data_IF_543308074818
#
_entry.id   IF_543308074818
#
_cell.length_a   1.000
_cell.length_b   1.000
_cell.length_c   1.000
_cell.angle_alpha   90.00
_cell.angle_beta   90.00
_cell.angle_gamma   90.00
#
_symmetry.space_group_name_H-M   'P 1'
#
loop_
_entity.id
_entity.type
_entity.pdbx_description
1 polymer ?
#
# COMPACT_ATOMS: atom_id res chain seq x y z
N UNK A 1 -4.03 -1.28 11.01
CA UNK A 1 -3.08 -2.04 10.93
C UNK A 1 -2.06 -1.74 10.03
N UNK A 2 -1.88 -1.55 9.10
CA UNK A 2 -0.92 -0.86 8.15
C UNK A 2 -0.45 0.36 8.64
N UNK A 3 -0.96 1.32 9.06
CA UNK A 3 -0.37 2.78 9.58
C UNK A 3 0.22 2.13 10.99
N UNK A 4 -0.28 2.18 11.57
CA UNK A 4 0.27 1.59 12.82
C UNK A 4 1.85 0.89 12.99
N UNK A 5 2.06 -0.30 11.62
CA UNK A 5 3.32 -1.13 11.82
C UNK A 5 4.22 0.49 10.93
N UNK A 6 3.65 0.71 9.84
CA UNK A 6 4.25 1.53 9.40
C UNK A 6 4.63 2.87 10.09
N UNK A 7 4.39 3.48 11.04
CA UNK A 7 4.89 4.45 11.80
C UNK A 7 5.59 3.79 13.35
N UNK A 8 5.15 2.68 13.96
CA UNK A 8 5.67 2.25 15.08
C UNK A 8 6.45 1.46 14.96
N UNK A 9 7.23 1.17 13.18
CA UNK A 9 8.18 -0.50 13.23
C UNK A 9 8.97 0.18 11.76
N UNK A 10 8.20 0.61 10.78
CA UNK A 10 9.48 0.92 9.89
C UNK A 10 9.71 2.54 10.03
N UNK A 11 9.00 3.20 10.43
CA UNK A 11 9.74 4.85 10.44
C UNK A 11 10.79 5.02 11.51
N UNK A 12 10.27 4.26 12.46
CA UNK A 12 11.41 4.07 14.03
C UNK A 12 12.60 3.34 13.33
N UNK A 13 12.59 2.08 12.92
CA UNK A 13 13.73 1.49 12.75
C UNK A 13 14.58 2.37 11.27
N UNK A 14 13.54 2.52 10.44
CA UNK A 14 14.49 3.58 9.41
C UNK A 14 15.36 4.36 10.38
N UNK A 15 14.78 5.77 10.97
CA UNK A 15 15.39 6.16 11.99
C UNK A 15 16.57 5.66 12.77
N UNK A 16 16.24 5.15 13.18
CA UNK A 16 17.67 3.94 14.17
C UNK A 16 18.94 3.84 13.29
N UNK A 17 18.45 3.11 12.52
CA UNK A 17 18.97 1.91 11.82
C UNK A 17 19.97 3.07 10.77
N UNK A 18 18.89 3.64 10.11
CA UNK A 18 19.92 4.22 8.73
C UNK A 18 19.65 6.13 8.46
N UNK A 19 19.22 6.51 9.82
CA UNK A 19 18.69 7.78 10.54
C UNK A 19 18.11 8.52 8.72
N UNK A 20 17.19 7.91 8.25
CA UNK A 20 16.48 8.32 6.71
C UNK A 20 15.28 7.21 6.92
N UNK A 21 13.88 7.57 7.03
CA UNK A 21 12.86 6.91 6.31
C UNK A 21 12.19 8.21 5.30
N UNK A 22 11.49 7.50 4.85
CA UNK A 22 10.54 8.06 3.40
C UNK A 22 9.42 9.59 4.13
N UNK A 23 9.73 10.51 4.61
CA UNK A 23 8.97 11.82 4.46
C UNK A 23 7.42 11.00 4.09
N UNK A 24 6.42 11.47 4.58
CA UNK A 24 5.50 11.37 4.08
C UNK A 24 3.91 12.36 4.43
N UNK A 25 4.74 13.60 4.62
CA UNK A 25 4.32 14.78 4.41
C UNK A 25 2.75 14.92 5.81
N UNK A 26 3.14 14.35 6.64
CA UNK A 26 2.64 14.38 8.13
C UNK A 26 3.48 14.64 8.85
N UNK A 27 2.87 15.56 10.22
CA UNK A 27 3.61 15.57 11.39
C UNK A 27 4.87 15.45 11.73
N UNK A 28 5.78 16.65 10.52
CA UNK A 28 7.01 16.81 10.50
C UNK A 28 7.40 18.23 10.64
N UNK A 29 8.83 18.53 11.12
CA UNK A 29 9.41 19.49 11.09
C UNK A 29 11.08 19.46 10.10
N UNK A 30 10.82 20.15 9.83
CA UNK A 30 12.40 20.34 8.49
C UNK A 30 13.06 21.91 8.99
N UNK A 31 14.55 21.47 9.51
CA UNK A 31 14.95 22.72 9.42
C UNK A 31 15.29 23.44 8.04
N UNK A 32 14.94 24.52 7.98
CA UNK A 32 14.90 25.39 7.04
C UNK A 32 16.43 25.51 5.82
N UNK A 33 17.43 25.25 6.44
CA UNK A 33 18.60 24.77 5.65
C UNK A 33 19.05 23.60 5.02
N UNK A 34 18.21 22.45 5.81
CA UNK A 34 17.76 21.28 4.95
C UNK A 34 17.28 20.94 3.84
N UNK A 35 16.19 22.11 4.30
CA UNK A 35 15.04 22.49 2.71
C UNK A 35 16.11 23.49 1.88
N UNK A 36 16.81 24.04 1.94
CA UNK A 36 16.93 25.09 1.35
C UNK A 36 18.23 24.22 0.07
N UNK A 37 19.17 23.48 1.19
CA UNK A 37 19.95 22.80 0.26
C UNK A 37 19.79 21.74 -0.24
N UNK A 38 18.47 20.81 -0.11
CA UNK A 38 17.75 20.17 -0.95
C UNK A 38 16.87 20.72 -1.82
N UNK A 39 17.06 21.52 -2.37
CA UNK A 39 16.40 22.63 -3.44
C UNK A 39 14.77 22.61 -3.30
N UNK A 40 14.67 23.11 -1.99
CA UNK A 40 13.11 22.82 -1.66
C UNK A 40 12.12 21.85 -2.33
N UNK A 41 11.20 22.49 -2.23
CA UNK A 41 9.54 21.43 -2.86
C UNK A 41 9.84 21.73 -4.32
N UNK A 42 9.19 20.34 -5.26
CA UNK A 42 9.48 20.54 -6.75
C UNK A 42 8.11 19.37 -7.02
N UNK A 43 7.45 19.99 -7.85
CA UNK A 43 6.24 19.44 -8.58
C UNK A 43 6.73 18.44 -9.73
N UNK A 44 7.50 17.81 -9.50
CA UNK A 44 7.75 16.70 -10.51
C UNK A 44 6.72 15.69 -10.20
N UNK A 45 6.70 15.48 -9.17
CA UNK A 45 5.54 13.93 -8.83
C UNK A 45 4.66 14.32 -7.92
N UNK A 46 3.43 13.39 -7.26
CA UNK A 46 2.57 13.78 -6.86
C UNK A 46 3.02 13.04 -5.01
N UNK A 47 4.52 12.81 -5.23
CA UNK A 47 4.98 12.40 -3.33
C UNK A 47 6.27 13.61 -3.32
N UNK A 48 5.49 14.78 -3.11
CA UNK A 48 6.93 16.04 -3.11
C UNK A 48 7.50 15.52 -1.82
N UNK A 49 7.08 15.39 -0.89
CA UNK A 49 7.74 15.13 0.19
C UNK A 49 8.62 14.08 0.56
N UNK A 50 7.99 13.06 -0.06
CA UNK A 50 9.45 11.85 -0.26
C UNK A 50 10.44 12.35 -1.54
N UNK A 51 10.26 12.92 -2.39
CA UNK A 51 11.12 13.51 -3.34
C UNK A 51 11.95 14.58 -2.15
N UNK A 52 11.51 15.00 -1.40
CA UNK A 52 12.20 16.50 -1.12
C UNK A 52 12.97 15.32 0.21
N UNK A 53 12.48 14.37 0.70
CA UNK A 53 13.26 13.52 1.68
C UNK A 53 14.40 12.98 1.18
N UNK A 54 13.92 12.33 -0.05
CA UNK A 54 15.38 11.58 -0.44
C UNK A 54 16.48 12.46 -0.69
N UNK A 55 15.86 13.66 -1.50
CA UNK A 55 17.01 14.57 -1.89
C UNK A 55 17.69 15.10 -0.26
N UNK A 56 17.07 15.27 0.33
CA UNK A 56 17.42 16.34 1.83
C UNK A 56 18.54 14.75 1.96
N UNK A 57 18.30 13.68 2.29
CA UNK A 57 18.98 12.60 3.12
C UNK A 57 20.40 12.22 1.82
N UNK A 58 20.21 12.55 0.59
CA UNK A 58 22.04 11.86 -0.54
C UNK A 58 22.31 13.46 -0.06
N UNK A 59 21.75 14.59 0.24
CA UNK A 59 22.84 16.11 1.23
C UNK A 59 23.73 15.49 2.15
N UNK A 60 23.30 14.47 3.11
CA UNK A 60 23.89 14.04 3.99
C UNK A 60 22.62 14.44 5.47
N UNK A 61 21.35 15.08 5.06
CA UNK A 61 20.67 15.07 6.20
C UNK A 61 20.13 13.87 6.61
N UNK A 62 19.99 14.02 8.08
CA UNK A 62 19.64 13.09 9.14
C UNK A 62 18.21 12.75 9.33
N UNK A 63 17.44 11.88 9.27
CA UNK A 63 16.00 11.78 9.80
C UNK A 63 15.69 11.60 11.38
N UNK A 64 15.26 12.01 12.10
CA UNK A 64 14.80 11.33 13.67
C UNK A 64 13.32 11.36 13.85
N UNK A 65 13.17 10.36 13.99
CA UNK A 65 11.55 9.65 14.43
C UNK A 65 11.06 9.82 16.28
N UNK A 66 10.54 10.74 16.15
CA UNK A 66 10.04 10.70 17.79
C UNK A 66 8.57 10.12 18.23
N UNK A 67 8.72 8.58 18.03
CA UNK A 67 7.92 7.46 18.35
C UNK A 67 6.50 8.43 19.98
N UNK A 68 7.40 8.56 20.24
CA UNK A 68 6.58 9.17 21.95
C UNK A 68 5.37 10.33 21.65
N UNK A 69 5.60 11.31 20.66
CA UNK A 69 4.98 12.50 20.43
C UNK A 69 3.80 11.99 19.04
N UNK A 70 2.57 11.80 20.04
CA UNK A 70 1.39 11.23 19.10
C UNK A 70 0.68 12.19 18.54
N UNK A 71 0.24 12.95 17.31
CA UNK A 71 -0.58 13.01 16.67
C UNK A 71 -1.82 12.93 16.13
N UNK A 72 -3.12 13.39 16.01
CA UNK A 72 -4.56 12.80 15.30
C UNK A 72 -4.27 12.70 13.53
N UNK A 73 -4.76 11.68 13.07
CA UNK A 73 -4.85 11.43 11.80
C UNK A 73 -6.57 11.16 11.43
N UNK A 74 -7.19 12.06 10.96
CA UNK A 74 -8.15 11.34 9.86
C UNK A 74 -7.89 10.38 8.64
N UNK A 75 -8.40 9.04 9.33
CA UNK A 75 -8.58 8.26 8.27
C UNK A 75 -9.85 8.59 6.84
N UNK A 76 -9.29 7.63 5.63
CA UNK A 76 -10.40 7.63 4.35
C UNK A 76 -11.72 7.70 4.96
N UNK A 77 -12.58 8.77 4.90
CA UNK A 77 -13.99 8.32 5.31
C UNK A 77 -15.00 7.19 4.17
N UNK A 78 -14.72 6.52 3.20
CA UNK A 78 -15.17 5.62 2.25
C UNK A 78 -14.45 4.51 1.80
N UNK A 79 -14.66 3.48 0.72
CA UNK A 79 -13.47 2.70 0.37
C UNK A 79 -13.49 3.65 -1.22
N UNK A 80 -13.87 3.92 -1.45
CA UNK A 80 -13.56 4.87 -3.01
C UNK A 80 -12.37 5.82 -2.64
N UNK A 81 -12.44 6.70 -1.73
CA UNK A 81 -11.29 7.88 -0.78
C UNK A 81 -9.84 7.01 -0.79
N UNK A 82 -9.92 5.63 -0.09
CA UNK A 82 -9.31 5.09 0.29
C UNK A 82 -8.41 4.18 -0.85
N UNK A 83 -8.87 4.11 -1.58
CA UNK A 83 -8.49 3.42 -3.34
C UNK A 83 -7.50 4.71 -3.70
N UNK A 84 -8.70 5.86 -4.14
CA UNK A 84 -7.47 7.03 -4.13
C UNK A 84 -6.29 6.93 -3.40
N UNK A 85 -6.52 7.19 -2.02
CA UNK A 85 -5.11 7.26 -1.61
C UNK A 85 -4.35 6.25 -1.82
N UNK A 86 -4.58 5.01 -1.87
CA UNK A 86 -3.93 4.12 -2.30
C UNK A 86 -3.44 4.16 -3.24
N UNK A 87 -3.96 4.08 -4.50
CA UNK A 87 -3.40 4.52 -5.71
C UNK A 87 -2.33 5.67 -5.72
N UNK A 88 -2.17 6.64 -5.31
CA UNK A 88 -1.42 7.89 -4.89
C UNK A 88 0.15 7.52 -4.47
N UNK A 89 -0.59 7.07 -3.01
CA UNK A 89 1.13 5.92 -1.88
C UNK A 89 1.75 4.94 -3.21
N UNK A 90 0.99 4.30 -3.61
CA UNK A 90 1.90 3.68 -4.89
C UNK A 90 2.24 4.07 -6.07
N UNK A 91 1.67 4.42 -6.88
CA UNK A 91 1.38 4.97 -7.90
C UNK A 91 2.72 6.10 -8.09
N UNK A 92 2.60 7.55 -6.99
CA UNK A 92 4.04 8.39 -6.56
C UNK A 92 5.23 7.83 -6.13
N UNK A 93 5.39 6.89 -5.29
CA UNK A 93 7.28 6.64 -5.49
C UNK A 93 7.66 5.80 -6.35
N UNK A 94 6.38 4.87 -6.98
CA UNK A 94 6.86 4.28 -8.48
C UNK A 94 7.20 5.37 -9.58
N UNK A 95 6.73 6.26 -9.66
CA UNK A 95 7.32 7.50 -10.72
C UNK A 95 8.33 8.25 -10.02
N UNK A 96 8.87 8.35 -8.74
CA UNK A 96 8.90 9.34 -8.45
C UNK A 96 10.99 8.17 -8.43
N UNK A 97 10.55 6.79 -8.05
CA UNK A 97 11.48 6.02 -8.46
C UNK A 97 12.56 6.30 -9.86
N UNK A 98 11.48 6.19 -10.79
CA UNK A 98 11.71 6.31 -12.25
C UNK A 98 12.63 7.47 -12.55
N UNK A 99 11.90 8.43 -12.13
CA UNK A 99 12.53 9.68 -12.10
C UNK A 99 14.15 10.41 -11.54
N UNK A 100 14.17 9.73 -10.19
CA UNK A 100 15.49 9.82 -9.44
C UNK A 100 16.11 8.63 -9.24
N UNK A 101 16.26 7.14 -9.84
CA UNK A 101 17.12 6.27 -9.78
C UNK A 101 18.67 6.52 -10.31
N UNK A 102 18.38 7.10 -11.87
CA UNK A 102 19.50 7.97 -12.48
C UNK A 102 20.16 9.08 -11.80
N UNK A 103 19.71 9.75 -11.13
CA UNK A 103 20.34 10.67 -10.15
C UNK A 103 20.66 10.32 -8.75
N UNK A 104 20.47 9.29 -8.36
CA UNK A 104 20.89 8.45 -7.18
C UNK A 104 22.15 7.89 -7.19
N UNK A 105 21.93 6.81 -8.50
CA UNK A 105 23.04 6.11 -8.77
C UNK A 105 24.66 7.17 -9.62
N UNK A 106 24.30 8.33 -9.98
CA UNK A 106 25.46 8.97 -11.07
C UNK A 106 26.00 9.89 -9.79
N UNK A 107 25.07 10.24 -8.84
CA UNK A 107 25.43 10.88 -7.47
C UNK A 107 27.16 10.69 -6.73
N UNK A 108 28.41 11.36 -7.16
CA UNK A 108 29.49 11.05 -7.03
C UNK A 108 29.58 11.06 -5.52
N UNK A 109 28.78 12.45 -4.27
CA UNK A 109 29.27 12.23 -3.43
C UNK A 109 27.69 11.67 -2.23
N UNK A 110 27.07 10.38 -2.68
CA UNK A 110 27.09 9.41 -1.97
C UNK A 110 27.94 8.15 -1.92
N UNK A 111 27.70 7.39 -0.57
CA UNK A 111 28.44 6.39 -0.43
C UNK A 111 27.81 5.38 -1.08
N UNK A 112 28.61 4.23 -1.92
CA UNK A 112 27.65 3.29 -2.59
C UNK A 112 26.46 2.25 -1.44
N UNK A 113 26.89 1.99 -0.34
CA UNK A 113 25.64 1.44 0.82
C UNK A 113 24.65 2.31 0.74
N UNK A 114 24.81 3.71 0.64
CA UNK A 114 23.51 4.75 1.10
C UNK A 114 22.63 4.47 -0.35
N UNK A 115 23.50 4.41 -1.63
CA UNK A 115 22.75 3.64 -3.18
C UNK A 115 21.84 3.27 -3.18
N UNK A 116 22.73 1.80 -2.23
CA UNK A 116 22.18 0.59 -2.31
C UNK A 116 20.77 0.40 -1.42
N UNK A 117 20.88 1.23 -0.28
CA UNK A 117 19.92 1.24 0.38
C UNK A 117 18.49 2.43 -0.09
N UNK A 118 18.71 3.32 -0.62
CA UNK A 118 17.72 4.19 -1.50
C UNK A 118 16.65 3.32 -2.32
N UNK A 119 18.00 3.11 -3.06
CA UNK A 119 17.32 2.30 -4.67
C UNK A 119 16.66 1.00 -4.50
N UNK A 120 17.56 -0.18 -3.34
CA UNK A 120 17.48 -1.36 -3.35
C UNK A 120 16.22 -1.25 -1.93
N UNK A 121 16.47 -0.98 -1.25
CA UNK A 121 15.31 -1.39 0.32
C UNK A 121 14.34 -0.45 0.20
N UNK A 122 14.72 0.50 0.01
CA UNK A 122 13.46 1.67 0.17
C UNK A 122 12.53 1.68 -1.38
N UNK A 123 13.18 1.68 -2.43
CA UNK A 123 12.05 2.00 -3.08
C UNK A 123 11.61 0.59 -4.05
N UNK A 124 13.14 -0.08 -4.21
CA UNK A 124 12.39 -1.68 -5.10
C UNK A 124 11.76 -2.69 -3.97
N UNK A 125 12.30 -2.60 -2.95
CA UNK A 125 11.89 -3.84 -2.19
C UNK A 125 10.52 -3.41 -1.55
N UNK A 126 10.19 -2.31 -0.85
CA UNK A 126 8.92 -1.52 -0.37
C UNK A 126 8.12 -1.11 -1.00
N UNK A 127 8.75 -0.27 -2.09
CA UNK A 127 7.37 0.38 -2.74
C UNK A 127 7.22 0.01 -4.32
N UNK A 128 7.94 -1.22 -4.61
CA UNK A 128 7.35 -1.59 -5.99
C UNK A 128 7.09 -3.31 -5.82
N UNK A 129 8.08 -3.77 -4.96
CA UNK A 129 7.95 -5.58 -4.96
C UNK A 129 7.17 -5.63 -4.02
N UNK A 130 7.03 -5.64 -3.33
CA UNK A 130 5.89 -5.65 -1.81
C UNK A 130 4.93 -5.56 -2.23
N UNK A 131 4.07 -5.14 -3.56
CA UNK A 131 3.06 -4.65 -3.84
C UNK A 131 3.13 -6.08 -5.00
N UNK A 132 3.64 -6.22 -5.84
CA UNK A 132 3.72 -7.05 -7.47
C UNK A 132 3.64 -8.59 -6.67
N UNK A 133 5.02 -8.73 -5.85
CA UNK A 133 4.94 -9.86 -5.11
C UNK A 133 3.71 -10.57 -4.28
N UNK A 134 2.76 -9.45 -3.45
CA UNK A 134 1.71 -10.18 -2.53
C UNK A 134 0.78 -10.57 -4.01
N UNK A 135 0.63 -9.73 -5.06
CA UNK A 135 -0.93 -10.01 -6.30
C UNK A 135 -0.19 -11.33 -6.58
N UNK A 136 0.52 -10.90 -7.11
CA UNK A 136 1.45 -12.07 -8.62
C UNK A 136 1.66 -13.40 -7.66
N UNK A 137 1.95 -13.80 -6.41
CA UNK A 137 2.57 -14.94 -5.83
C UNK A 137 1.48 -15.21 -5.47
N UNK A 138 0.34 -14.67 -4.23
CA UNK A 138 -0.79 -15.14 -3.91
C UNK A 138 -2.54 -14.81 -3.91
N UNK A 139 -1.82 -14.17 -5.07
CA UNK A 139 -3.46 -14.27 -5.80
C UNK A 139 -3.40 -14.96 -7.30
N UNK A 140 -2.37 -15.47 -7.80
CA UNK A 140 -2.05 -15.69 -9.10
C UNK A 140 -1.43 -17.02 -8.97
N UNK A 141 -0.19 -17.32 -8.79
CA UNK A 141 0.34 -18.11 -8.65
C UNK A 141 0.26 -19.39 -7.77
N UNK A 142 -0.27 -18.84 -7.06
CA UNK A 142 0.31 -19.98 -5.70
C UNK A 142 -1.45 -20.61 -6.25
N UNK A 143 -2.47 -20.06 -6.15
CA UNK A 143 -3.78 -20.78 -7.23
C UNK A 143 -3.56 -21.67 -7.92
N UNK A 144 -3.03 -21.07 -9.30
CA UNK A 144 -2.84 -21.72 -10.39
C UNK A 144 -1.84 -23.44 -10.38
N UNK A 145 -1.07 -23.46 -8.97
CA UNK A 145 -0.92 -24.68 -8.97
C UNK A 145 -1.37 -25.64 -8.41
N UNK A 146 -2.27 -25.16 -7.75
CA UNK A 146 -3.64 -26.34 -7.56
C UNK A 146 -4.23 -27.07 -9.67
N UNK A 147 -4.34 -26.34 -10.06
CA UNK A 147 -4.39 -26.48 -11.75
C UNK A 147 -3.33 -27.84 -12.09
N UNK A 148 -2.11 -27.30 -11.59
CA UNK A 148 -1.14 -28.48 -11.99
C UNK A 148 -0.27 -29.33 -10.91
N UNK A 149 -0.75 -30.45 -10.81
CA UNK A 149 -0.79 -31.18 -9.74
C UNK A 149 0.87 -31.48 -9.89
N UNK A 150 1.36 -31.70 -10.44
CA UNK A 150 3.15 -31.27 -10.55
C UNK A 150 3.76 -30.79 -10.66
N UNK A 151 3.00 -29.50 -9.67
CA UNK A 151 3.93 -28.10 -8.97
C UNK A 151 3.60 -28.30 -8.10
N UNK A 152 4.88 -28.69 -7.37
CA UNK A 152 4.37 -28.91 -5.62
C UNK A 152 5.58 -27.39 -5.04
N UNK A 153 4.56 -26.39 -4.58
CA UNK A 153 5.28 -25.35 -3.82
C UNK A 153 5.87 -25.26 -2.73
N UNK A 154 6.83 -25.36 -2.39
CA UNK A 154 7.27 -25.69 -0.32
C UNK A 154 6.19 -24.87 0.19
N UNK A 155 6.30 -25.28 1.51
CA UNK A 155 5.17 -25.07 2.48
C UNK A 155 6.07 -24.05 3.32
N UNK A 156 7.40 -24.00 3.58
CA UNK A 156 8.09 -23.14 3.70
C UNK A 156 8.49 -21.91 3.25
N UNK A 157 8.42 -21.90 2.06
CA UNK A 157 8.49 -20.47 1.57
C UNK A 157 6.91 -20.37 1.20
N UNK A 158 6.15 -20.64 0.84
CA UNK A 158 4.36 -20.34 0.68
C UNK A 158 3.70 -19.74 1.84
N UNK A 159 3.81 -20.82 2.96
CA UNK A 159 3.22 -20.18 4.30
C UNK A 159 3.99 -20.39 5.83
N UNK A 160 5.25 -20.78 5.79
CA UNK A 160 5.38 -20.54 6.80
C UNK A 160 6.69 -19.56 7.26
N UNK A 161 7.60 -18.64 6.34
CA UNK A 161 8.40 -17.98 6.33
C UNK A 161 7.12 -16.63 6.25
N UNK A 162 5.96 -16.62 5.00
CA UNK A 162 4.72 -15.86 4.74
C UNK A 162 4.14 -15.09 6.30
N UNK A 163 3.89 -16.31 6.98
CA UNK A 163 3.26 -16.92 8.68
C UNK A 163 4.24 -15.51 9.44
N UNK A 164 5.54 -16.15 9.90
CA UNK A 164 6.33 -16.03 10.65
C UNK A 164 6.51 -14.27 10.45
N UNK A 165 6.74 -13.81 9.44
CA UNK A 165 6.54 -12.51 8.97
C UNK A 165 5.86 -11.45 9.13
N UNK A 166 4.34 -11.86 9.13
CA UNK A 166 3.39 -11.53 9.56
C UNK A 166 2.90 -11.16 10.54
N UNK A 167 3.01 -12.59 11.71
CA UNK A 167 3.18 -12.76 12.80
C UNK A 167 4.30 -11.38 13.83
N UNK A 168 5.28 -11.34 13.64
CA UNK A 168 6.17 -10.41 13.84
C UNK A 168 5.84 -8.82 13.70
N UNK A 169 5.15 -9.09 12.66
CA UNK A 169 4.37 -7.79 11.74
C UNK A 169 3.65 -7.28 13.55
N UNK A 170 2.58 -8.19 13.27
CA UNK A 170 1.76 -8.23 13.92
C UNK A 170 1.71 -8.19 15.74
N UNK A 171 2.74 -8.43 15.75
CA UNK A 171 3.18 -8.38 17.34
C UNK A 171 3.54 -6.83 17.80
N UNK A 172 4.70 -6.02 16.53
CA UNK A 172 4.55 -4.80 16.89
C UNK A 172 3.19 -4.14 16.89
N UNK A 173 2.47 -4.43 16.74
CA UNK A 173 0.85 -4.22 16.61
C UNK A 173 0.09 -4.59 17.21
N UNK A 174 0.23 -4.89 18.68
CA UNK A 174 -0.72 -6.13 19.82
C UNK A 174 -2.66 -5.55 19.70
N UNK A 175 -2.35 -3.97 19.54
CA UNK A 175 -3.66 -3.59 19.41
C UNK A 175 -4.57 -4.18 18.50
N UNK A 176 -4.41 -4.50 17.15
CA UNK A 176 -4.66 -4.71 15.76
C UNK A 176 -4.58 -6.43 15.59
N UNK A 177 -4.67 -7.28 16.62
CA UNK A 177 -3.93 -8.67 16.47
C UNK A 177 -5.23 -9.75 16.17
N UNK A 178 -6.41 -9.30 16.48
CA UNK A 178 -7.47 -9.82 16.52
C UNK A 178 -8.09 -9.78 14.96
N UNK A 179 -7.36 -8.53 14.49
CA UNK A 179 -8.02 -8.33 12.69
C UNK A 179 -7.14 -8.76 11.82
N UNK A 180 -6.28 -9.65 12.42
CA UNK A 180 -4.82 -9.93 11.52
C UNK A 180 -5.60 -10.90 10.72
N UNK A 181 -6.44 -11.85 10.24
CA UNK A 181 -6.55 -12.84 9.40
C UNK A 181 -7.44 -11.49 8.24
N UNK A 182 -8.21 -10.83 8.69
CA UNK A 182 -8.85 -9.84 8.18
C UNK A 182 -8.35 -8.91 7.13
N UNK A 183 -7.14 -8.32 8.08
CA UNK A 183 -6.04 -7.46 7.55
C UNK A 183 -5.06 -8.38 5.89
N UNK A 184 -4.92 -9.89 6.28
CA UNK A 184 -4.23 -10.59 5.28
C UNK A 184 -5.25 -10.64 4.12
N UNK A 185 -6.48 -10.81 4.31
CA UNK A 185 -7.13 -11.08 3.09
C UNK A 185 -7.55 -9.74 2.17
N UNK A 186 -7.91 -8.61 3.20
CA UNK A 186 -7.81 -7.34 2.60
C UNK A 186 -6.17 -6.53 1.72
N UNK A 187 -5.05 -7.06 2.47
CA UNK A 187 -4.30 -6.34 1.50
C UNK A 187 -3.64 -7.48 0.52
N UNK A 188 -4.43 -8.42 0.23
CA UNK A 188 -4.59 -9.58 -1.16
C UNK A 188 -4.93 -8.75 -1.88
N UNK A 189 -6.40 -8.29 -2.19
CA UNK A 189 -7.14 -7.45 -2.35
C UNK A 189 -6.82 -5.99 -2.50
N UNK A 190 -6.17 -5.54 -2.28
CA UNK A 190 -5.14 -4.46 -2.32
C UNK A 190 -4.17 -4.08 -3.26
N UNK A 191 -3.90 -5.87 -3.15
CA UNK A 191 -2.29 -5.16 -3.90
C UNK A 191 -2.69 -5.74 -5.32
N UNK A 192 -3.65 -5.90 -5.91
CA UNK A 192 -4.15 -5.93 -7.40
C UNK A 192 -4.42 -4.14 -7.77
N UNK A 193 -5.17 -3.55 -6.68
CA UNK A 193 -5.18 -1.77 -7.07
C UNK A 193 -3.55 -1.42 -6.88
N UNK A 194 -2.75 -1.61 -6.04
CA UNK A 194 -1.56 -1.18 -5.43
C UNK A 194 -0.68 -1.55 -6.90
N UNK A 195 -0.54 -2.70 -6.94
CA UNK A 195 0.48 -3.49 -8.55
C UNK A 195 0.31 -2.44 -9.98
N UNK A 196 -0.98 -2.36 -10.07
CA UNK A 196 -1.78 -1.24 -11.21
C UNK A 196 -1.57 -0.27 -10.95
N UNK A 197 -1.68 0.28 -9.21
CA UNK A 197 -1.04 1.86 -9.48
C UNK A 197 0.84 1.81 -9.71
N UNK A 198 1.43 0.93 -9.45
CA UNK A 198 3.26 0.56 -9.42
C UNK A 198 2.84 0.91 -10.83
N UNK A 199 2.64 0.37 -11.84
CA UNK A 199 2.87 0.00 -13.16
C UNK A 199 2.42 1.38 -14.03
N UNK A 200 1.09 1.96 -13.40
CA UNK A 200 1.14 2.95 -14.21
C UNK A 200 2.49 4.36 -13.57
N UNK A 201 2.98 4.37 -12.53
CA UNK A 201 3.83 5.23 -11.93
C UNK A 201 5.12 5.15 -12.91
N UNK A 202 5.59 3.59 -13.26
CA UNK A 202 6.68 3.47 -13.68
C UNK A 202 6.61 3.57 -14.55
N UNK A 203 5.60 3.36 -15.54
CA UNK A 203 5.51 3.38 -17.47
C UNK A 203 5.36 4.94 -17.11
N UNK A 204 4.97 5.63 -16.57
CA UNK A 204 4.37 7.22 -16.78
C UNK A 204 2.67 7.29 -17.80
N UNK A 205 1.85 6.23 -17.17
CA UNK A 205 0.70 5.92 -17.56
C UNK A 205 -0.42 7.43 -17.61
N UNK A 206 -1.37 7.46 -18.14
CA UNK A 206 -2.19 8.74 -18.27
C UNK A 206 -2.57 9.02 -16.80
N UNK A 207 -2.63 8.31 -15.79
CA UNK A 207 -3.44 8.93 -14.60
C UNK A 207 -1.70 9.20 -13.68
N UNK A 208 -0.96 8.88 -13.44
CA UNK A 208 0.30 9.36 -13.00
C UNK A 208 0.51 10.72 -12.23
N UNK A 209 -0.05 11.23 -12.63
CA UNK A 209 0.11 12.84 -12.12
C UNK A 209 -1.78 13.57 -11.11
N UNK A 210 -2.85 12.31 -11.26
CA UNK A 210 -3.95 12.24 -10.48
C UNK A 210 -3.58 12.80 -9.47
N UNK A 211 -4.34 13.91 -8.70
CA UNK A 211 -4.55 14.68 -7.71
C UNK A 211 -5.51 14.40 -7.29
N UNK A 212 -6.14 13.61 -6.58
CA UNK A 212 -7.97 13.62 -6.10
C UNK A 212 -7.66 13.88 -4.66
N UNK A 213 -8.66 15.18 -4.29
CA UNK A 213 -8.20 15.04 -2.60
C UNK A 213 -8.89 13.94 -1.82
N UNK A 214 -8.43 13.46 -1.04
CA UNK A 214 -9.42 12.49 -0.04
C UNK A 214 -9.79 12.63 0.98
N UNK A 215 -11.29 12.39 0.74
CA UNK A 215 -12.45 12.86 1.56
C UNK A 215 -11.80 12.19 3.24
N UNK A 216 -12.05 13.09 4.06
CA UNK A 216 -12.15 12.58 5.65
C UNK A 216 -13.16 12.48 6.15
N UNK A 217 -13.51 12.16 7.23
CA UNK A 217 -14.63 11.58 8.31
C UNK A 217 -14.95 12.99 8.75
N UNK A 218 -14.04 13.98 9.49
CA UNK A 218 -14.68 15.11 9.45
C UNK A 218 -15.21 16.20 8.26
N UNK A 219 -14.60 16.33 6.75
CA UNK A 219 -15.83 17.06 5.98
C UNK A 219 -16.85 16.77 5.95
N UNK A 220 -16.73 14.98 5.90
CA UNK A 220 -18.15 14.53 5.50
C UNK A 220 -18.97 14.94 6.66
N UNK A 221 -18.79 15.44 7.97
CA UNK A 221 -19.78 15.90 8.93
C UNK A 221 -19.96 16.92 8.62
N UNK A 222 -19.06 18.14 8.45
CA UNK A 222 -19.12 19.64 8.08
C UNK A 222 -19.94 19.63 7.05
N UNK A 223 -19.61 18.66 5.58
CA UNK A 223 -21.29 18.78 4.82
C UNK A 223 -22.35 18.35 5.15
N UNK A 224 -22.63 17.57 5.83
CA UNK A 224 -23.90 17.02 6.48
C UNK A 224 -24.66 17.92 6.82
N UNK A 225 -23.96 18.78 8.00
CA UNK A 225 -24.55 19.83 8.21
C UNK A 225 -24.95 21.18 7.74
N UNK A 226 -24.18 21.09 6.40
CA UNK A 226 -24.67 22.47 5.50
C UNK A 226 -25.84 21.93 4.29
N UNK A 227 -26.04 21.20 4.01
CA UNK A 227 -26.81 20.57 3.08
C UNK A 227 -28.02 20.05 3.27
N UNK A 228 -29.35 20.38 3.20
CA UNK A 228 -30.47 20.14 3.20
C UNK A 228 -30.58 20.06 1.56
N UNK A 229 -29.79 19.34 1.05
CA UNK A 229 -30.41 19.03 -0.78
C UNK A 229 -30.20 17.50 -0.68
N UNK A 230 -31.58 17.49 -1.49
CA UNK A 230 -32.22 16.20 -1.87
C UNK A 230 -31.09 15.56 -3.07
N UNK A 231 -30.04 14.74 -2.57
CA UNK A 231 -29.13 13.80 -3.33
C UNK A 231 -29.98 13.15 -4.64
N UNK A 232 -29.98 13.30 -5.58
CA UNK A 232 -30.39 12.39 -6.26
C UNK A 232 -29.52 11.83 -6.99
N UNK A 233 -29.99 10.25 -6.05
CA UNK A 233 -28.85 9.24 -6.27
C UNK A 233 -28.39 8.91 -8.10
N UNK A 234 -27.99 9.77 -8.50
CA UNK A 234 -27.59 8.84 -9.76
C UNK A 234 -26.72 7.86 -10.04
N UNK A 235 -26.74 6.78 -10.06
CA UNK A 235 -25.96 5.21 -9.98
C UNK A 235 -25.29 5.51 -10.96
N UNK A 236 -23.89 5.89 -10.95
CA UNK A 236 -22.80 5.55 -12.48
C UNK A 236 -22.12 3.76 -11.81
N UNK A 237 -22.48 2.92 -12.92
CA UNK A 237 -22.54 1.42 -12.51
C UNK A 237 -20.74 1.78 -12.32
N UNK A 238 -19.70 2.13 -12.93
CA UNK A 238 -18.24 2.48 -13.07
C UNK A 238 -17.74 2.69 -11.66
N UNK A 239 -18.83 3.35 -10.71
CA UNK A 239 -18.39 3.97 -9.65
C UNK A 239 -18.14 3.17 -7.56
N UNK A 240 -19.17 1.86 -7.94
CA UNK A 240 -19.04 0.90 -7.82
C UNK A 240 -18.89 -0.54 -7.85
N UNK A 241 -18.99 -1.13 -9.12
CA UNK A 241 -18.14 -2.31 -9.33
C UNK A 241 -16.66 -2.01 -9.98
N UNK A 242 -16.04 -3.27 -9.32
CA UNK A 242 -14.50 -3.18 -10.00
C UNK A 242 -14.67 -4.46 -10.54
N UNK A 243 -14.30 -4.60 -11.58
CA UNK A 243 -14.39 -5.54 -12.54
C UNK A 243 -13.37 -6.43 -12.52
N UNK A 244 -11.77 -5.86 -12.26
CA UNK A 244 -10.45 -6.78 -12.11
C UNK A 244 -10.82 -7.69 -11.09
N UNK A 245 -11.10 -7.16 -9.97
CA UNK A 245 -11.52 -7.69 -8.37
C UNK A 245 -12.68 -8.52 -8.39
N UNK A 246 -13.26 -8.02 -9.73
CA UNK A 246 -14.61 -9.68 -9.81
C UNK A 246 -13.70 -10.62 -10.27
N UNK A 247 -13.12 -10.28 -11.40
CA UNK A 247 -12.36 -11.56 -12.15
C UNK A 247 -11.36 -12.28 -11.34
N UNK A 248 -10.46 -11.72 -10.73
CA UNK A 248 -9.65 -12.51 -9.43
C UNK A 248 -10.72 -13.13 -8.75
N UNK A 249 -11.58 -12.91 -8.05
CA UNK A 249 -12.63 -13.27 -7.14
C UNK A 249 -13.49 -14.77 -8.12
N UNK A 250 -13.46 -14.64 -9.19
CA UNK A 250 -13.98 -15.18 -10.07
C UNK A 250 -12.82 -16.71 -10.15
N UNK A 251 -12.03 -16.05 -10.98
CA UNK A 251 -10.83 -17.00 -10.70
C UNK A 251 -10.32 -18.04 -9.42
N UNK A 252 -10.20 -17.21 -8.53
CA UNK A 252 -10.58 -17.75 -7.04
C UNK A 252 -11.55 -18.39 -6.88
N UNK A 253 -12.43 -18.51 -7.07
CA UNK A 253 -13.57 -19.09 -6.76
C UNK A 253 -13.52 -20.75 -7.70
N UNK A 254 -13.43 -20.63 -8.93
CA UNK A 254 -12.81 -21.55 -9.93
C UNK A 254 -12.17 -22.25 -9.26
N UNK A 255 -10.23 -22.10 -9.19
CA UNK A 255 -9.40 -22.66 -8.24
C UNK A 255 -9.84 -23.81 -7.19
N UNK A 256 -10.52 -23.03 -6.37
CA UNK A 256 -10.94 -23.40 -4.80
C UNK A 256 -12.19 -24.60 -5.02
N UNK A 257 -13.18 -24.28 -6.36
CA UNK A 257 -13.61 -25.39 -6.80
C UNK A 257 -13.20 -26.91 -6.73
N UNK A 258 -12.17 -26.54 -8.01
CA UNK A 258 -11.49 -27.69 -8.58
C UNK A 258 -10.87 -28.19 -7.39
N UNK A 259 -10.17 -27.43 -6.44
CA UNK A 259 -9.43 -27.85 -4.86
C UNK A 259 -10.20 -28.71 -4.47
N UNK A 260 -11.07 -28.47 -3.98
CA UNK A 260 -12.34 -28.96 -3.50
C UNK A 260 -12.57 -30.30 -3.97
N UNK A 261 -12.82 -30.41 -5.40
CA UNK A 261 -13.44 -31.55 -5.82
C UNK A 261 -11.80 -32.49 -6.14
N UNK A 262 -11.04 -32.50 -6.54
CA UNK A 262 -9.62 -32.96 -7.15
C UNK A 262 -8.78 -32.83 -6.62
N UNK A 263 -8.53 -31.75 -5.54
CA UNK A 263 -7.36 -31.13 -5.15
C UNK A 263 -6.69 -32.19 -3.62
N UNK A 264 -5.72 -32.08 -3.63
CA UNK A 264 -4.87 -33.02 -2.42
C UNK A 264 -4.52 -32.10 -1.50
N UNK A 265 -4.51 -30.97 -1.34
CA UNK A 265 -3.79 -29.63 -0.55
C UNK A 265 -5.04 -28.88 0.32
N UNK A 266 -5.96 -29.14 0.11
CA UNK A 266 -7.13 -28.38 0.42
C UNK A 266 -6.60 -26.56 0.87
N UNK A 267 -6.08 -26.37 -0.18
CA UNK A 267 -5.95 -24.87 -0.29
C UNK A 267 -7.69 -24.28 -0.35
N UNK A 268 -8.85 -25.03 -0.75
CA UNK A 268 -9.99 -24.16 -1.11
C UNK A 268 -10.50 -23.51 0.19
N UNK A 269 -10.00 -24.04 1.11
CA UNK A 269 -10.71 -22.50 1.90
C UNK A 269 -9.82 -21.14 2.34
N UNK A 270 -8.80 -21.34 1.79
CA UNK A 270 -7.84 -20.11 1.58
C UNK A 270 -8.22 -19.52 0.53
N UNK A 271 -8.62 -20.39 -0.24
CA UNK A 271 -9.36 -19.93 -1.79
C UNK A 271 -10.54 -19.27 -2.11
N UNK A 272 -11.43 -19.80 -1.11
CA UNK A 272 -12.59 -19.42 -0.92
C UNK A 272 -13.09 -18.01 -0.07
N UNK A 273 -12.13 -18.05 1.44
CA UNK A 273 -12.19 -16.56 2.05
C UNK A 273 -11.64 -15.66 1.11
N UNK A 274 -10.78 -15.95 0.47
CA UNK A 274 -10.06 -14.66 -0.70
C UNK A 274 -11.03 -14.21 -1.36
N UNK A 275 -11.35 -15.52 -2.28
CA UNK A 275 -12.52 -14.89 -3.13
C UNK A 275 -13.60 -14.55 -3.03
N UNK A 276 -13.82 -14.61 -1.83
CA UNK A 276 -15.60 -13.99 -0.75
C UNK A 276 -14.83 -12.08 -0.80
N UNK A 277 -13.43 -12.17 -0.26
CA UNK A 277 -12.84 -10.70 -0.07
C UNK A 277 -12.71 -10.06 -1.54
N UNK A 278 -12.43 -10.57 -2.30
CA UNK A 278 -12.19 -9.92 -3.99
C UNK A 278 -13.87 -9.89 -3.98
N UNK A 279 -14.74 -10.64 -4.13
CA UNK A 279 -16.52 -9.87 -4.13
C UNK A 279 -17.03 -8.94 -3.71
N UNK A 280 -16.25 -8.85 -2.20
CA UNK A 280 -16.78 -7.71 -1.28
C UNK A 280 -16.14 -6.30 -1.80
N UNK A 281 -15.10 -6.61 -2.03
CA UNK A 281 -14.22 -5.36 -2.59
C UNK A 281 -14.23 -5.05 -4.17
N UNK A 282 -14.85 -6.14 -4.72
CA UNK A 282 -15.56 -5.82 -6.12
C UNK A 282 -17.02 -5.85 -6.77
N UNK A 283 -17.56 -5.63 -5.34
CA UNK A 283 -19.04 -4.83 -5.43
C UNK A 283 -18.83 -3.91 -4.52
N UNK A 284 -17.93 -3.39 -4.12
CA UNK A 284 -17.84 -2.09 -3.67
C UNK A 284 -18.73 -2.03 -2.24
N UNK A 285 -18.59 -3.10 -1.50
CA UNK A 285 -19.04 -3.45 -0.16
C UNK A 285 -18.65 -3.23 1.33
N UNK A 286 -17.16 -2.88 0.86
CA UNK A 286 -16.29 -2.09 1.90
C UNK A 286 -16.92 -1.03 1.83
N UNK A 287 -16.84 -0.81 3.48
CA UNK A 287 -17.21 0.70 4.10
C UNK A 287 -16.82 0.68 5.49
N UNK A 288 -16.93 2.43 6.13
CA UNK A 288 -17.03 2.56 7.25
C UNK A 288 -18.36 2.65 7.78
N UNK A 289 -18.99 1.94 8.76
CA UNK A 289 -19.75 2.45 9.58
C UNK A 289 -19.30 3.40 10.69
N UNK A 290 -20.40 4.47 9.93
CA UNK A 290 -20.35 5.44 11.37
C UNK A 290 -21.49 5.26 12.06
N UNK A 291 -21.32 5.22 13.37
CA UNK A 291 -22.77 5.09 14.04
C UNK A 291 -23.02 6.74 14.26
N UNK A 292 -23.84 6.64 13.79
CA UNK A 292 -25.17 7.44 14.15
C UNK A 292 -24.94 8.29 15.97
N UNK A 293 -24.09 8.84 16.02
CA UNK A 293 -24.48 9.87 17.42
C UNK A 293 -25.02 10.64 17.67
#
# INVERSE_FOLDING_TARGET
MSLDYHFTVEQEVGSSTYAFFGFNGTAGIWRISALNEAGGWKDRTTVEDMDLAVRASLKGWKFLYLGSLKVKNELPSTFKAYRYQQHRWSCGPANLFRKMAFEIMTNKNVTLWKKVHVIYSFFVVRKLVAHIVTFIFYCVILPATVLVPEVTVPKWGAVYIPSVITLLNAVGTPRSLHLMVFWILFENVMSLHRTKATFIGLLEGGRVNEWIVTEKLGDVKAKSATKTSKKVLRFRFGDRIHVLELGVGMYLLFVGCYDAFFGKNHYYLYLFAQAIAFFIAGFGQIGTIVPNH
#
